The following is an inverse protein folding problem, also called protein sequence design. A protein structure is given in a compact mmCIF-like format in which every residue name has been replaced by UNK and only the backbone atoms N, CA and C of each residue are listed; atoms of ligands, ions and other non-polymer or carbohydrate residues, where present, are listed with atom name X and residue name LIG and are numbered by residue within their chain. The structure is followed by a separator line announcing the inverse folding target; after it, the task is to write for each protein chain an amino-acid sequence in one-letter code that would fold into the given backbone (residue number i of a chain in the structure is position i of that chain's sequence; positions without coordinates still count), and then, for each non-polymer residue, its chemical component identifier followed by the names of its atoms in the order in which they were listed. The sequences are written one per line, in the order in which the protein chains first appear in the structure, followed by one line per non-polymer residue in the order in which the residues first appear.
data_IF_055814822319
#
_entry.id   IF_055814822319
#
_cell.length_a   1.000
_cell.length_b   1.000
_cell.length_c   1.000
_cell.angle_alpha   90.00
_cell.angle_beta   90.00
_cell.angle_gamma   90.00
#
_symmetry.space_group_name_H-M   'P 1'
#
loop_
_entity.id
_entity.type
_entity.pdbx_description
1 polymer ?
#
# COMPACT_ATOMS: atom_id res chain seq x y z
N UNK A 1 27.41 26.41 9.27
CA UNK A 1 26.09 26.36 8.81
C UNK A 1 25.20 25.45 9.52
N UNK A 2 24.43 25.36 9.57
CA UNK A 2 23.25 24.01 11.04
C UNK A 2 23.35 22.69 9.63
N UNK A 3 22.91 21.52 10.19
CA UNK A 3 23.19 20.10 9.51
C UNK A 3 21.91 20.47 8.45
N UNK A 4 21.29 21.27 8.43
CA UNK A 4 19.86 21.40 7.70
C UNK A 4 20.44 22.42 6.34
N UNK A 5 21.32 23.30 6.19
CA UNK A 5 21.86 23.91 5.58
C UNK A 5 22.96 23.46 4.53
N UNK A 6 23.97 22.51 5.03
CA UNK A 6 24.97 21.39 4.82
C UNK A 6 24.06 20.14 3.95
N UNK A 7 22.79 19.64 4.10
CA UNK A 7 21.50 18.85 3.91
C UNK A 7 21.34 19.18 2.30
N UNK A 8 20.55 20.57 2.76
CA UNK A 8 20.25 21.01 1.52
C UNK A 8 21.19 21.69 0.18
N UNK A 9 22.07 21.80 0.93
CA UNK A 9 23.11 22.51 -0.31
C UNK A 9 23.73 21.13 -0.65
N UNK A 10 23.72 20.03 -0.21
CA UNK A 10 24.88 19.04 -0.74
C UNK A 10 25.81 18.44 -0.05
N UNK A 11 26.46 19.42 0.95
CA UNK A 11 27.67 19.34 1.50
C UNK A 11 27.94 18.62 3.34
N UNK A 12 26.69 17.76 3.61
CA UNK A 12 26.17 17.28 4.40
C UNK A 12 27.61 15.74 4.62
N UNK A 13 28.25 15.63 4.99
CA UNK A 13 29.47 14.54 5.57
C UNK A 13 28.59 13.77 5.64
N UNK A 14 28.26 12.74 4.71
CA UNK A 14 27.71 10.78 5.20
C UNK A 14 28.90 10.44 6.28
N UNK A 15 28.48 10.11 7.44
CA UNK A 15 28.86 9.26 8.53
C UNK A 15 28.72 8.02 7.51
N UNK A 16 30.57 7.20 7.43
CA UNK A 16 31.03 5.99 7.16
C UNK A 16 31.02 4.91 8.10
N UNK A 17 31.16 5.24 9.19
CA UNK A 17 31.01 4.54 9.96
C UNK A 17 30.17 5.13 11.53
N UNK A 18 29.58 4.07 12.16
CA UNK A 18 28.66 4.59 13.51
C UNK A 18 27.37 4.41 13.58
N UNK A 19 26.94 4.56 14.24
CA UNK A 19 25.10 4.47 14.67
C UNK A 19 24.37 5.54 13.59
N UNK A 20 23.57 5.84 13.00
CA UNK A 20 22.87 6.35 12.08
C UNK A 20 22.49 7.86 12.73
N UNK A 21 22.97 9.08 12.27
CA UNK A 21 22.21 10.20 12.88
C UNK A 21 20.65 10.23 12.55
N UNK A 22 20.31 10.84 13.61
CA UNK A 22 19.03 11.44 13.69
C UNK A 22 19.07 12.82 13.63
N UNK A 23 18.58 13.56 12.69
CA UNK A 23 18.70 14.94 11.85
C UNK A 23 16.70 15.27 12.40
N UNK A 24 16.53 16.46 12.66
CA UNK A 24 15.62 17.02 13.04
C UNK A 24 15.71 18.43 11.93
N UNK A 25 14.44 18.91 11.09
CA UNK A 25 14.60 19.55 10.27
C UNK A 25 13.22 20.58 10.54
N UNK A 26 13.85 22.08 10.35
CA UNK A 26 12.39 22.91 10.11
C UNK A 26 11.78 23.29 9.10
N UNK A 27 10.15 23.25 9.34
CA UNK A 27 9.62 23.15 7.61
C UNK A 27 8.45 24.19 8.04
N UNK A 28 7.49 24.42 7.24
CA UNK A 28 6.77 25.34 6.93
C UNK A 28 5.49 24.47 7.08
N UNK A 29 4.49 24.73 7.25
CA UNK A 29 3.14 23.96 7.04
C UNK A 29 2.13 24.33 6.08
N UNK A 30 1.86 23.06 5.69
CA UNK A 30 0.75 23.08 4.21
C UNK A 30 -0.70 23.27 4.84
N UNK A 31 -1.51 24.03 4.01
CA UNK A 31 -3.09 23.83 4.60
C UNK A 31 -4.15 23.00 3.96
N UNK A 32 -3.50 22.29 3.16
CA UNK A 32 -4.56 21.51 2.17
C UNK A 32 -3.89 19.44 2.17
N UNK A 33 -3.38 19.78 3.49
CA UNK A 33 -2.73 18.38 3.40
C UNK A 33 -4.37 17.68 4.33
N UNK A 34 -5.74 17.53 4.46
CA UNK A 34 -6.63 17.17 4.59
C UNK A 34 -6.42 15.49 4.07
N UNK A 35 -6.63 14.52 4.90
CA UNK A 35 -7.00 13.02 4.36
C UNK A 35 -8.56 13.04 4.15
N UNK A 36 -9.06 12.80 3.29
CA UNK A 36 -9.91 12.16 3.23
C UNK A 36 -10.37 11.02 3.71
N UNK A 37 -11.92 10.88 3.72
CA UNK A 37 -12.12 9.37 3.85
C UNK A 37 -11.37 8.24 3.40
N UNK A 38 -10.28 8.38 2.34
CA UNK A 38 -9.27 7.01 1.52
C UNK A 38 -7.93 7.69 1.55
N UNK A 39 -7.82 8.42 2.82
CA UNK A 39 -6.15 9.15 2.35
C UNK A 39 -6.26 10.31 2.14
N UNK A 40 -4.89 10.98 2.16
CA UNK A 40 -4.76 12.29 1.48
C UNK A 40 -3.95 11.79 -0.27
N UNK A 41 -5.30 12.09 -1.17
CA UNK A 41 -4.79 12.09 -2.34
C UNK A 41 -4.53 13.81 -3.32
N UNK A 42 -3.44 13.98 -3.66
CA UNK A 42 -2.85 14.56 -4.70
C UNK A 42 -2.11 13.94 -5.83
N UNK A 43 -2.40 15.39 -6.83
CA UNK A 43 -1.40 14.39 -8.18
C UNK A 43 -0.65 14.15 -7.70
N UNK A 44 0.91 13.51 -8.56
CA UNK A 44 2.14 12.83 -8.06
C UNK A 44 2.74 13.75 -7.74
N UNK A 45 3.22 15.54 -8.75
CA UNK A 45 4.09 16.31 -8.30
C UNK A 45 3.83 16.75 -7.61
N UNK A 46 3.09 16.81 -6.34
CA UNK A 46 2.80 17.53 -5.19
C UNK A 46 3.92 16.85 -4.40
N UNK A 47 3.61 15.48 -4.05
CA UNK A 47 4.83 14.94 -2.82
C UNK A 47 5.84 15.09 -3.50
N UNK A 48 6.40 14.78 -5.35
CA UNK A 48 7.63 14.95 -5.64
C UNK A 48 8.54 16.53 -5.66
N UNK A 49 7.86 17.51 -5.82
CA UNK A 49 8.42 18.85 -5.94
C UNK A 49 8.04 19.92 -5.21
N UNK A 50 7.19 19.71 -3.89
CA UNK A 50 6.78 20.41 -3.27
C UNK A 50 7.32 20.55 -1.96
N UNK A 51 8.68 21.40 -1.62
CA UNK A 51 9.23 21.32 -0.33
C UNK A 51 8.87 20.38 0.59
N UNK A 52 9.61 19.48 1.67
CA UNK A 52 8.93 18.95 2.34
C UNK A 52 7.53 18.47 2.64
N UNK A 53 6.53 18.25 1.71
CA UNK A 53 5.06 17.97 1.45
C UNK A 53 4.65 16.65 1.85
N UNK A 54 5.61 15.62 1.55
CA UNK A 54 5.64 14.34 1.96
C UNK A 54 5.73 14.26 3.13
N UNK A 55 6.91 14.46 3.92
CA UNK A 55 7.78 14.33 4.88
C UNK A 55 6.83 15.33 6.10
N UNK A 56 6.11 16.05 5.97
CA UNK A 56 5.22 16.92 6.91
C UNK A 56 3.88 15.72 6.93
N UNK A 57 3.75 15.61 5.95
CA UNK A 57 2.48 14.51 5.99
C UNK A 57 2.69 13.33 6.54
N UNK A 58 3.74 13.04 6.61
CA UNK A 58 3.94 11.50 7.05
C UNK A 58 4.57 11.59 8.54
N UNK A 59 5.22 13.01 9.01
CA UNK A 59 5.88 13.42 10.38
C UNK A 59 3.98 13.75 11.18
N UNK A 60 2.83 14.36 10.43
CA UNK A 60 2.30 14.39 11.06
C UNK A 60 1.37 13.36 11.77
N UNK A 61 1.15 12.51 10.83
CA UNK A 61 1.21 10.65 10.79
C UNK A 61 1.55 10.07 12.25
N UNK A 62 2.77 10.20 12.07
CA UNK A 62 3.77 9.94 13.24
C UNK A 62 3.29 10.83 14.71
N UNK A 63 2.92 11.62 14.43
CA UNK A 63 2.79 13.07 15.65
C UNK A 63 1.05 12.30 16.01
N UNK A 64 0.27 11.95 15.31
CA UNK A 64 -1.28 12.06 15.69
C UNK A 64 -1.19 10.84 16.64
N UNK A 65 -0.20 9.69 16.63
CA UNK A 65 0.50 8.36 17.26
C UNK A 65 0.72 8.92 18.91
N UNK A 66 0.41 8.60 19.90
CA UNK A 66 0.72 9.15 20.98
C UNK A 66 2.35 8.24 21.25
N UNK A 67 2.91 8.99 22.02
CA UNK A 67 4.81 8.46 21.96
C UNK A 67 4.98 7.45 22.39
N UNK A 68 4.22 7.56 23.90
CA UNK A 68 4.80 5.74 24.57
C UNK A 68 3.91 4.56 23.23
N UNK A 69 2.84 5.27 23.00
CA UNK A 69 2.18 3.52 21.91
C UNK A 69 3.04 3.85 20.69
N UNK A 70 3.72 4.45 19.71
CA UNK A 70 4.63 4.76 18.84
C UNK A 70 6.05 4.20 19.51
N UNK A 71 6.54 4.59 20.69
CA UNK A 71 8.05 3.88 20.81
C UNK A 71 8.19 2.45 20.77
N UNK A 72 9.25 1.80 19.89
CA UNK A 72 9.42 0.17 19.91
C UNK A 72 7.85 -0.44 18.78
N UNK A 73 7.04 0.33 18.40
CA UNK A 73 5.90 -0.45 18.09
C UNK A 73 6.39 -0.93 16.50
N UNK A 74 5.42 -1.55 15.95
CA UNK A 74 5.43 -2.45 14.21
C UNK A 74 4.58 -1.43 13.51
N UNK A 75 5.14 -0.92 12.39
CA UNK A 75 4.01 -0.60 11.49
C UNK A 75 4.12 -1.44 9.86
N UNK A 76 3.21 -1.24 9.17
CA UNK A 76 3.00 -1.97 8.03
C UNK A 76 3.28 -0.88 7.23
N UNK A 77 4.18 -1.20 5.94
CA UNK A 77 3.92 -0.23 4.39
C UNK A 77 4.45 -0.87 3.41
N UNK A 78 3.32 -0.60 2.60
CA UNK A 78 3.43 -0.96 1.54
C UNK A 78 2.90 -0.22 0.46
N UNK A 79 2.06 -0.35 -0.99
CA UNK A 79 2.24 0.04 -2.00
C UNK A 79 1.01 -0.46 -3.46
N UNK A 80 0.47 0.48 -4.40
CA UNK A 80 0.26 -0.51 -5.14
C UNK A 80 0.88 -0.49 -6.67
N UNK A 81 2.37 0.15 -6.11
CA UNK A 81 3.59 0.15 -7.25
C UNK A 81 3.30 1.00 -8.40
N UNK A 82 2.67 2.39 -8.06
CA UNK A 82 2.45 3.44 -8.61
C UNK A 82 3.92 4.32 -8.77
N UNK A 83 3.74 5.24 -9.86
CA UNK A 83 5.11 6.30 -9.68
C UNK A 83 5.52 6.87 -8.38
N UNK A 84 6.20 7.07 -8.04
CA UNK A 84 7.13 7.73 -6.63
C UNK A 84 6.95 6.82 -5.15
N UNK A 85 6.15 5.32 -5.21
CA UNK A 85 5.71 4.36 -4.42
C UNK A 85 7.47 4.11 -3.53
N UNK A 86 8.42 3.70 -4.30
CA UNK A 86 9.29 3.59 -3.29
C UNK A 86 10.47 4.64 -2.85
N UNK A 87 10.37 5.89 -3.50
CA UNK A 87 11.02 6.73 -2.72
C UNK A 87 9.88 7.19 -1.92
N UNK A 88 8.59 7.16 -1.76
CA UNK A 88 7.59 7.44 -0.32
C UNK A 88 8.11 6.39 0.43
N UNK A 89 8.11 5.26 0.33
CA UNK A 89 8.78 3.99 1.20
C UNK A 89 10.14 4.48 1.79
N UNK A 90 10.90 4.98 1.22
CA UNK A 90 12.46 5.14 1.57
C UNK A 90 12.27 6.67 2.53
N UNK A 91 11.48 7.47 2.02
CA UNK A 91 11.49 8.84 3.37
C UNK A 91 10.15 7.98 4.52
N UNK A 92 9.42 7.01 4.25
CA UNK A 92 8.96 6.42 5.33
C UNK A 92 9.13 5.79 6.58
N UNK A 93 10.73 4.83 5.69
CA UNK A 93 11.62 4.31 6.66
C UNK A 93 12.32 5.41 7.29
N UNK A 94 13.27 6.20 6.73
CA UNK A 94 14.00 7.09 7.25
C UNK A 94 12.80 7.83 8.30
N UNK A 95 11.97 8.26 8.48
CA UNK A 95 10.97 8.80 9.08
C UNK A 95 11.02 8.25 10.52
N UNK A 96 10.04 6.81 9.47
CA UNK A 96 9.91 6.17 11.20
C UNK A 96 10.57 5.99 11.84
N UNK A 97 12.16 5.55 11.27
CA UNK A 97 13.22 5.22 12.35
C UNK A 97 13.80 6.48 13.59
N UNK A 98 13.99 7.80 12.89
CA UNK A 98 14.13 8.85 13.86
C UNK A 98 12.39 9.19 14.87
N UNK A 99 11.50 8.31 14.29
CA UNK A 99 10.13 8.84 15.24
C UNK A 99 9.74 7.98 16.45
N UNK A 100 11.17 6.72 16.09
CA UNK A 100 10.91 5.83 17.71
C UNK A 100 9.80 4.55 17.31
N UNK A 101 9.77 4.49 15.98
CA UNK A 101 9.31 3.52 15.76
C UNK A 101 10.08 2.07 15.39
N UNK A 102 10.02 1.11 16.29
CA UNK A 102 10.91 -0.20 16.23
C UNK A 102 10.87 -1.43 15.04
N UNK A 103 9.86 -1.15 14.45
CA UNK A 103 10.02 -2.29 13.55
C UNK A 103 8.84 -1.47 12.19
N UNK A 104 9.32 -1.87 10.90
CA UNK A 104 8.37 -2.00 9.57
C UNK A 104 8.44 -3.27 9.52
N UNK A 105 7.19 -3.87 8.96
CA UNK A 105 7.34 -4.75 7.87
C UNK A 105 6.72 -3.93 6.81
N UNK A 106 7.49 -4.74 5.60
CA UNK A 106 7.61 -3.87 4.22
C UNK A 106 7.37 -4.97 3.35
N UNK A 107 5.94 -5.13 2.50
CA UNK A 107 5.91 -5.56 1.23
C UNK A 107 7.58 -5.94 0.09
N UNK A 108 7.72 -6.90 -0.40
CA UNK A 108 8.97 -7.20 -1.12
C UNK A 108 8.94 -6.14 -2.35
N UNK A 109 9.29 -5.35 -2.96
CA UNK A 109 9.46 -4.19 -4.00
C UNK A 109 8.74 -3.00 -3.46
N UNK A 110 8.44 -3.02 -2.41
CA UNK A 110 7.16 -1.99 -2.08
C UNK A 110 5.73 -2.50 -2.15
N UNK A 111 5.33 -3.71 -2.66
CA UNK A 111 4.14 -3.97 -3.37
C UNK A 111 3.16 -4.77 -2.32
N UNK A 112 2.16 -4.10 -1.49
CA UNK A 112 1.37 -5.02 -1.00
C UNK A 112 -0.46 -4.11 -1.28
N UNK A 113 -1.03 -5.01 -1.24
CA UNK A 113 -2.66 -5.01 -1.99
C UNK A 113 -3.04 -4.05 -0.24
N UNK A 114 -3.68 -3.30 -0.17
CA UNK A 114 -4.56 -2.87 1.05
C UNK A 114 -5.08 -4.06 1.93
N UNK A 115 -6.13 -4.91 1.23
CA UNK A 115 -6.17 -5.90 2.16
C UNK A 115 -5.27 -6.94 2.46
N UNK A 116 -3.72 -6.82 1.96
CA UNK A 116 -2.84 -7.59 2.53
C UNK A 116 -2.24 -6.53 3.83
N UNK A 117 -2.28 -5.60 3.43
CA UNK A 117 -1.58 -4.74 4.95
C UNK A 117 -2.28 -4.71 6.02
N UNK A 118 -3.98 -4.79 5.44
CA UNK A 118 -4.72 -4.98 6.75
C UNK A 118 -4.62 -6.30 7.29
N UNK A 119 -4.36 -7.47 6.73
CA UNK A 119 -4.20 -8.62 7.09
C UNK A 119 -2.99 -9.00 7.78
N UNK A 120 -1.70 -8.16 7.63
CA UNK A 120 -0.43 -8.28 8.15
C UNK A 120 -0.52 -7.52 9.49
N UNK A 121 -1.22 -6.45 9.38
CA UNK A 121 -1.70 -5.43 10.53
C UNK A 121 -2.02 -5.90 11.74
N UNK A 122 -3.52 -7.12 11.52
CA UNK A 122 -3.91 -7.91 12.12
C UNK A 122 -2.88 -9.17 13.09
N UNK A 123 -2.44 -9.79 12.03
CA UNK A 123 -1.22 -11.03 12.66
C UNK A 123 -0.46 -10.70 13.53
N UNK A 124 0.15 -9.29 12.95
CA UNK A 124 1.03 -9.17 13.61
C UNK A 124 1.02 -8.23 14.61
N UNK A 125 -0.48 -7.47 15.43
CA UNK A 125 -0.72 -6.82 15.97
C UNK A 125 0.06 -5.39 16.13
N UNK A 126 0.33 -4.88 14.74
CA UNK A 126 0.70 -3.67 14.29
C UNK A 126 0.27 -2.69 15.13
N UNK A 127 0.70 -1.50 15.46
CA UNK A 127 0.24 -0.22 15.38
C UNK A 127 -1.03 0.23 14.32
N UNK A 128 -0.67 -0.11 13.36
CA UNK A 128 -1.32 0.69 12.16
C UNK A 128 -0.21 0.09 10.93
N UNK A 129 -0.43 0.97 9.86
CA UNK A 129 0.17 0.72 8.44
C UNK A 129 -0.18 1.99 7.53
N UNK A 130 0.95 2.29 6.82
CA UNK A 130 0.45 3.82 5.72
C UNK A 130 0.35 3.08 4.10
N UNK A 131 -0.61 3.02 3.72
CA UNK A 131 -0.67 2.46 2.27
C UNK A 131 -0.27 3.40 0.88
N UNK A 132 0.50 3.40 0.41
CA UNK A 132 0.98 4.44 -0.66
C UNK A 132 0.00 3.74 -1.82
N UNK A 133 -0.92 4.37 -2.25
CA UNK A 133 -2.25 4.17 -2.95
C UNK A 133 -3.06 5.56 -3.69
N UNK A 134 -3.70 5.95 -4.65
CA UNK A 134 -4.97 6.86 -4.98
C UNK A 134 -6.04 5.64 -5.27
N UNK A 135 -5.75 4.48 -5.14
CA UNK A 135 -6.98 3.16 -5.68
C UNK A 135 -7.23 3.66 -6.94
N UNK A 136 -8.58 3.90 -7.45
CA UNK A 136 -8.76 3.85 -8.91
C UNK A 136 -8.11 4.95 -9.75
N UNK A 137 -7.21 6.29 -9.00
CA UNK A 137 -7.09 7.12 -9.52
C UNK A 137 -6.19 6.62 -10.22
N UNK A 138 -5.76 6.84 -11.37
CA UNK A 138 -4.32 7.05 -12.30
C UNK A 138 -2.86 7.25 -11.82
N UNK A 139 -2.01 6.59 -12.43
CA UNK A 139 -0.55 6.27 -11.54
C UNK A 139 0.78 7.48 -12.71
N UNK A 140 1.68 7.23 -12.85
CA UNK A 140 2.66 7.90 -13.36
C UNK A 140 3.08 9.60 -12.91
N UNK A 141 3.99 9.65 -13.45
CA UNK A 141 4.45 11.53 -12.99
C UNK A 141 3.87 12.47 -13.65
N UNK A 142 2.36 11.87 -14.26
CA UNK A 142 1.40 13.08 -14.59
C UNK A 142 0.13 12.70 -13.77
N UNK A 143 0.17 11.43 -12.83
CA UNK A 143 -0.91 10.91 -12.42
C UNK A 143 -1.41 11.58 -11.11
N UNK A 144 -2.38 10.73 -10.36
CA UNK A 144 -2.55 11.02 -8.63
C UNK A 144 -1.59 9.66 -7.92
N UNK A 145 -1.01 10.46 -6.61
CA UNK A 145 -0.19 9.83 -5.98
C UNK A 145 -1.25 9.96 -4.40
N UNK A 146 -1.32 9.27 -3.46
CA UNK A 146 -2.02 8.85 -2.40
C UNK A 146 -1.45 8.20 -1.19
N UNK A 147 -1.58 8.54 -0.38
CA UNK A 147 -0.71 8.10 1.59
C UNK A 147 -2.32 7.47 2.43
N UNK A 148 -2.89 6.67 2.32
CA UNK A 148 -3.56 6.07 3.27
C UNK A 148 -2.71 5.75 4.64
N UNK A 149 -3.61 5.81 5.78
CA UNK A 149 -3.30 5.47 7.33
C UNK A 149 -4.67 4.54 7.55
N UNK A 150 -3.88 3.30 8.19
CA UNK A 150 -4.91 2.70 8.80
C UNK A 150 -3.96 2.11 10.10
N UNK A 151 -5.46 1.99 10.88
CA UNK A 151 -4.85 1.80 12.48
C UNK A 151 -4.62 0.48 13.00
N UNK A 152 -4.59 -0.20 14.40
CA UNK A 152 -4.36 -1.86 14.57
C UNK A 152 -5.70 -2.02 14.30
N UNK A 153 -6.62 -1.80 14.06
CA UNK A 153 -7.56 -2.93 13.73
C UNK A 153 -7.94 -3.53 12.59
N UNK A 154 -6.79 -2.98 11.42
CA UNK A 154 -6.42 -2.94 9.88
C UNK A 154 -7.55 -2.28 9.40
N UNK A 155 -8.49 -1.50 9.53
CA UNK A 155 -8.79 -0.83 8.95
C UNK A 155 -8.39 0.79 8.99
N UNK A 156 -9.14 1.48 7.92
CA UNK A 156 -8.71 3.07 7.76
C UNK A 156 -9.25 3.48 9.03
N UNK A 157 -7.90 5.06 8.98
CA UNK A 157 -8.20 5.74 10.31
C UNK A 157 -9.90 6.48 10.16
N UNK A 158 -10.10 6.45 11.41
CA UNK A 158 -11.82 7.40 11.64
C UNK A 158 -11.30 8.40 11.87
N UNK A 159 -12.53 9.57 11.53
CA UNK A 159 -12.35 10.92 11.16
C UNK A 159 -11.62 11.48 12.39
N UNK A 160 -11.64 11.05 13.68
CA UNK A 160 -11.28 11.48 14.53
C UNK A 160 -9.64 11.71 14.55
N UNK A 161 -8.59 10.85 13.93
CA UNK A 161 -7.45 10.56 13.73
C UNK A 161 -7.44 11.27 12.51
N UNK A 162 -7.91 11.04 11.36
CA UNK A 162 -7.78 11.99 10.61
C UNK A 162 -8.05 13.71 10.68
N UNK A 163 -8.39 14.25 11.29
CA UNK A 163 -8.75 15.18 12.36
C UNK A 163 -7.95 15.65 12.75
N UNK A 164 -7.00 14.81 13.23
CA UNK A 164 -6.33 15.05 14.38
C UNK A 164 -4.80 15.55 13.19
N UNK A 165 -4.60 14.22 12.74
CA UNK A 165 -3.18 14.57 11.49
C UNK A 165 -3.35 15.38 10.85
N UNK A 166 -4.41 16.52 10.21
CA UNK A 166 -4.92 17.37 9.73
C UNK A 166 -4.66 18.67 10.13
N UNK A 167 -4.66 18.82 11.82
CA UNK A 167 -4.43 19.53 12.23
C UNK A 167 -3.00 20.13 13.01
N UNK A 168 -2.43 18.90 12.84
CA UNK A 168 -1.33 18.70 13.01
C UNK A 168 -0.63 18.92 12.07
N UNK A 169 -0.75 18.61 10.98
CA UNK A 169 0.03 19.34 9.70
C UNK A 169 -0.41 20.79 9.32
N UNK A 170 -1.05 21.38 9.49
CA UNK A 170 -1.44 23.27 9.85
C UNK A 170 -0.87 23.64 10.59
N UNK A 171 0.10 23.41 11.40
CA UNK A 171 0.72 24.06 12.40
C UNK A 171 2.48 23.19 12.66
N UNK A 172 2.57 22.42 11.79
CA UNK A 172 3.54 21.35 11.70
C UNK A 172 5.10 22.31 12.10
N UNK A 173 6.22 21.99 12.43
CA UNK A 173 6.96 23.39 12.36
C UNK A 173 8.21 22.81 12.19
N UNK A 174 8.18 21.63 12.46
CA UNK A 174 9.36 20.63 12.19
C UNK A 174 9.21 18.74 12.22
N UNK A 175 10.25 18.23 11.32
CA UNK A 175 10.22 16.96 11.48
C UNK A 175 11.66 16.13 11.52
N UNK A 176 11.56 14.82 11.91
CA UNK A 176 12.27 14.10 12.06
C UNK A 176 12.65 13.15 11.39
N UNK A 177 14.33 13.11 10.80
CA UNK A 177 14.23 12.01 9.34
C UNK A 177 15.94 11.49 9.84
N UNK A 178 15.95 10.04 9.29
CA UNK A 178 17.56 9.57 9.32
C UNK A 178 17.99 9.38 7.99
N UNK A 179 18.46 10.57 7.10
CA UNK A 179 18.43 10.60 5.55
C UNK A 179 20.08 9.44 5.10
N UNK A 180 20.75 8.99 5.62
CA UNK A 180 21.47 7.85 5.67
C UNK A 180 21.09 6.59 5.86
N UNK A 181 19.88 6.17 5.79
CA UNK A 181 19.07 5.07 6.25
C UNK A 181 18.94 4.88 4.72
N UNK A 182 19.25 3.66 4.74
CA UNK A 182 18.95 2.60 3.09
C UNK A 182 18.75 1.25 3.28
N UNK A 183 17.13 1.03 2.56
CA UNK A 183 16.80 -0.14 2.50
C UNK A 183 16.94 -0.85 1.49
N UNK A 184 17.06 -2.12 0.87
CA UNK A 184 17.30 -2.47 -0.07
C UNK A 184 15.39 -3.67 -0.19
N UNK A 185 14.62 -3.38 -1.05
CA UNK A 185 13.20 -3.68 -1.24
C UNK A 185 13.42 -5.17 -1.49
N UNK A 186 14.34 -5.15 -2.13
CA UNK A 186 13.80 -5.95 -3.52
C UNK A 186 14.29 -7.58 -2.57
N UNK A 187 15.29 -7.64 -1.55
CA UNK A 187 15.59 -8.51 -0.24
C UNK A 187 15.02 -9.15 0.42
N UNK A 188 14.09 -10.13 0.63
CA UNK A 188 13.68 -10.77 1.96
C UNK A 188 14.26 -11.19 3.02
N UNK A 189 13.34 -10.75 4.11
CA UNK A 189 13.99 -10.73 5.52
C UNK A 189 14.44 -9.87 6.58
N UNK A 190 15.46 -9.79 7.45
CA UNK A 190 15.35 -8.21 7.83
C UNK A 190 16.34 -7.74 8.07
N UNK A 191 16.54 -6.44 8.04
CA UNK A 191 17.70 -5.58 7.98
C UNK A 191 17.56 -4.80 9.19
N UNK A 192 18.52 -4.51 9.94
CA UNK A 192 18.72 -4.32 11.34
C UNK A 192 20.05 -2.60 11.15
N UNK A 193 19.24 -1.39 11.69
CA UNK A 193 19.90 -0.41 11.83
C UNK A 193 20.02 0.57 13.47
N UNK A 194 21.50 0.39 13.47
CA UNK A 194 21.83 1.09 14.77
C UNK A 194 21.81 2.84 14.92
N UNK A 195 20.59 3.46 15.40
CA UNK A 195 20.31 4.69 15.34
C UNK A 195 20.89 5.02 16.39
N UNK A 196 21.77 6.50 15.99
CA UNK A 196 22.29 7.37 17.35
C UNK A 196 21.22 7.35 18.90
N UNK A 197 21.79 7.53 19.64
CA UNK A 197 20.67 8.02 21.13
C UNK A 197 19.18 7.09 21.08
N UNK A 198 19.70 5.44 20.39
CA UNK A 198 18.59 4.65 20.81
C UNK A 198 19.69 3.28 21.35
N UNK A 199 18.77 2.53 22.19
CA UNK A 199 19.69 1.37 22.97
C UNK A 199 18.97 -0.02 21.86
N UNK A 200 17.84 -0.07 21.34
CA UNK A 200 17.53 -0.86 20.56
C UNK A 200 17.74 -1.01 18.98
N UNK A 201 18.22 -1.36 18.17
CA UNK A 201 18.34 -1.29 16.34
C UNK A 201 16.84 -1.33 15.82
N UNK A 202 17.19 -0.33 15.15
CA UNK A 202 15.24 -0.11 13.74
C UNK A 202 15.30 -1.21 12.99
N UNK A 203 14.86 -2.05 12.88
CA UNK A 203 14.33 -3.45 12.14
C UNK A 203 13.21 -3.34 10.65
N UNK A 204 13.47 -3.48 9.40
CA UNK A 204 13.29 -3.79 8.58
C UNK A 204 13.02 -5.09 8.23
N UNK A 205 11.47 -5.35 7.82
CA UNK A 205 11.14 -6.74 7.66
C UNK A 205 10.74 -6.75 6.35
N UNK A 206 11.36 -7.16 5.43
CA UNK A 206 10.66 -7.21 4.20
C UNK A 206 10.28 -8.85 3.59
N UNK A 207 9.18 -8.62 3.52
CA UNK A 207 8.26 -10.06 3.73
C UNK A 207 8.01 -9.92 1.65
N UNK A 208 7.50 -11.47 1.66
CA UNK A 208 7.01 -11.31 0.68
C UNK A 208 5.50 -10.60 0.52
N UNK A 209 5.35 -10.47 -0.52
CA UNK A 209 4.03 -9.92 -0.83
C UNK A 209 2.65 -10.03 -1.16
N UNK A 210 2.25 -11.41 -0.88
CA UNK A 210 1.47 -12.63 -1.02
C UNK A 210 1.30 -13.37 0.16
N UNK A 211 2.60 -14.28 0.67
CA UNK A 211 2.33 -15.42 1.61
C UNK A 211 0.99 -15.24 2.76
N UNK A 212 1.41 -13.92 3.72
CA UNK A 212 0.58 -13.70 4.54
C UNK A 212 -0.85 -13.35 4.51
N UNK A 213 -1.15 -13.17 3.37
CA UNK A 213 -2.55 -13.21 3.06
C UNK A 213 -3.07 -14.31 2.16
N UNK A 214 -2.31 -14.50 1.27
CA UNK A 214 -2.34 -16.20 0.71
C UNK A 214 -3.15 -17.74 2.14
N UNK A 215 -2.10 -17.50 3.33
CA UNK A 215 -2.44 -18.09 4.31
C UNK A 215 -3.65 -17.69 4.88
N UNK A 216 -4.06 -16.57 4.61
CA UNK A 216 -5.44 -16.13 5.55
C UNK A 216 -6.53 -17.02 4.78
N UNK A 217 -6.51 -16.32 3.28
CA UNK A 217 -7.30 -17.39 2.38
C UNK A 217 -7.87 -18.65 2.64
N UNK A 218 -6.64 -19.20 2.37
CA UNK A 218 -6.37 -20.94 2.90
C UNK A 218 -7.09 -21.22 4.35
N UNK A 219 -7.28 -20.39 5.33
CA UNK A 219 -8.10 -20.79 6.36
C UNK A 219 -9.59 -20.01 6.03
N UNK A 220 -9.58 -19.55 5.09
CA UNK A 220 -11.03 -19.21 4.63
C UNK A 220 -11.95 -19.83 3.89
N UNK A 221 -11.07 -20.08 2.79
CA UNK A 221 -11.87 -20.66 1.65
C UNK A 221 -11.38 -22.38 1.73
N UNK A 222 -12.37 -23.17 1.29
CA UNK A 222 -12.23 -24.72 0.65
C UNK A 222 -11.34 -24.87 -0.68
N UNK A 223 -9.72 -24.77 -0.64
CA UNK A 223 -8.66 -24.58 -2.20
C UNK A 223 -8.56 -25.88 -2.33
N UNK A 224 -8.84 -26.96 -1.86
CA UNK A 224 -9.09 -28.23 -2.94
C UNK A 224 -9.85 -28.03 -3.75
N UNK A 225 -11.34 -27.72 -2.89
CA UNK A 225 -12.72 -27.42 -3.81
C UNK A 225 -12.52 -26.05 -5.40
N UNK A 226 -11.65 -25.43 -4.72
CA UNK A 226 -11.13 -23.77 -6.00
C UNK A 226 -10.23 -25.04 -6.97
N UNK A 227 -9.67 -25.33 -6.62
CA UNK A 227 -8.52 -26.59 -7.26
C UNK A 227 -9.24 -27.03 -8.46
N UNK A 228 -9.94 -27.59 -7.90
CA UNK A 228 -10.59 -28.74 -9.02
C UNK A 228 -11.80 -27.97 -9.91
N UNK A 229 -12.40 -26.98 -9.20
CA UNK A 229 -13.08 -25.68 -10.21
C UNK A 229 -12.09 -25.22 -11.73
N UNK A 230 -11.14 -24.98 -11.02
CA UNK A 230 -9.90 -24.43 -12.15
C UNK A 230 -9.15 -24.90 -13.29
N UNK A 231 -8.55 -26.47 -12.35
CA UNK A 231 -7.87 -27.40 -13.11
C UNK A 231 -8.36 -28.34 -13.60
N UNK A 232 -9.48 -28.63 -13.75
CA UNK A 232 -10.47 -29.90 -14.47
C UNK A 232 -10.33 -29.64 -15.60
N UNK A 233 -10.45 -30.56 -16.60
CA UNK A 233 -11.00 -30.75 -17.67
C UNK A 233 -12.32 -30.11 -17.80
N UNK A 234 -12.82 -30.06 -17.12
CA UNK A 234 -14.36 -29.58 -17.01
C UNK A 234 -14.08 -27.92 -16.75
N UNK A 235 -12.70 -27.61 -16.66
CA UNK A 235 -12.76 -26.28 -15.47
C UNK A 235 -13.29 -25.08 -16.29
N UNK A 236 -13.87 -24.11 -15.07
CA UNK A 236 -14.02 -22.75 -15.02
C UNK A 236 -13.28 -21.89 -15.71
N UNK A 237 -13.39 -21.83 -16.65
CA UNK A 237 -12.63 -20.69 -17.54
C UNK A 237 -12.69 -19.11 -17.06
N UNK A 238 -12.07 -18.60 -16.17
CA UNK A 238 -11.63 -17.50 -15.76
C UNK A 238 -10.83 -16.58 -16.44
N UNK A 239 -11.13 -15.17 -16.79
CA UNK A 239 -10.51 -13.95 -16.94
C UNK A 239 -9.93 -13.18 -15.99
N UNK A 240 -9.07 -12.94 -15.25
CA UNK A 240 -8.99 -11.61 -14.49
C UNK A 240 -8.18 -10.65 -14.77
N UNK A 241 -8.52 -9.67 -14.61
CA UNK A 241 -7.84 -8.64 -14.96
C UNK A 241 -7.19 -8.01 -13.62
N UNK A 242 -6.40 -7.61 -13.73
CA UNK A 242 -5.18 -6.94 -12.08
C UNK A 242 -5.08 -5.35 -13.20
N UNK A 243 -5.36 -4.77 -14.06
CA UNK A 243 -5.20 -3.82 -14.93
C UNK A 243 -3.98 -2.67 -14.39
N UNK A 244 -2.41 -3.89 -14.84
CA UNK A 244 -1.73 -3.85 -14.00
C UNK A 244 -1.46 -2.92 -12.80
N UNK A 245 -1.94 -3.00 -11.79
CA UNK A 245 -1.99 -2.48 -10.33
C UNK A 245 -1.91 -4.16 -9.71
N UNK A 246 -1.64 -3.93 -8.24
CA UNK A 246 -1.03 -4.53 -6.99
C UNK A 246 -1.42 -6.06 -7.22
N UNK A 247 -2.68 -6.27 -7.68
CA UNK A 247 -3.62 -7.37 -7.12
C UNK A 247 -2.37 -8.99 -8.62
N UNK A 248 -1.92 -8.05 -9.55
CA UNK A 248 -1.00 -9.17 -10.39
C UNK A 248 -0.04 -10.29 -9.68
N UNK A 249 0.73 -9.92 -8.77
CA UNK A 249 1.41 -10.89 -8.17
C UNK A 249 0.33 -11.96 -7.66
N UNK A 250 -1.00 -11.38 -7.00
CA UNK A 250 -1.40 -12.33 -6.10
C UNK A 250 -2.88 -13.19 -6.67
N UNK A 251 -3.15 -12.85 -8.19
CA UNK A 251 -3.62 -13.53 -9.15
C UNK A 251 -2.59 -14.47 -9.47
N UNK A 252 -1.70 -14.39 -9.95
CA UNK A 252 -0.38 -15.19 -10.34
C UNK A 252 -0.13 -16.09 -9.09
N UNK A 253 0.37 -16.17 -8.41
CA UNK A 253 0.58 -16.83 -7.33
C UNK A 253 -0.87 -17.80 -6.47
N UNK A 254 -1.82 -16.92 -6.13
CA UNK A 254 -3.17 -17.92 -5.65
C UNK A 254 -3.65 -18.41 -7.17
N UNK A 255 -4.29 -17.69 -7.56
CA UNK A 255 -5.14 -18.16 -8.74
C UNK A 255 -4.12 -19.24 -9.53
N UNK A 256 -3.17 -18.95 -10.26
CA UNK A 256 -2.82 -19.91 -11.19
C UNK A 256 -1.55 -20.61 -10.41
N UNK A 257 -0.75 -20.40 -9.70
CA UNK A 257 0.29 -21.40 -9.17
C UNK A 257 -0.31 -22.62 -7.99
N UNK A 258 -1.09 -21.88 -7.08
CA UNK A 258 -1.80 -22.91 -6.25
C UNK A 258 -2.88 -23.78 -6.48
N UNK A 259 -3.89 -22.88 -7.05
CA UNK A 259 -4.72 -23.37 -7.36
C UNK A 259 -5.07 -23.83 -9.23
N UNK A 260 -3.86 -23.42 -9.54
CA UNK A 260 -4.31 -24.22 -10.93
C UNK A 260 -5.14 -23.68 -11.81
N UNK A 261 -4.87 -22.20 -11.82
CA UNK A 261 -5.86 -22.20 -13.09
C UNK A 261 -4.75 -21.82 -14.51
N UNK A 262 -5.13 -21.52 -15.59
CA UNK A 262 -3.96 -21.61 -16.38
C UNK A 262 -3.46 -20.09 -16.31
N UNK A 263 -2.29 -20.09 -17.42
CA UNK A 263 -1.92 -19.10 -16.71
C UNK A 263 -1.88 -17.72 -17.53
N UNK A 264 -2.99 -17.91 -18.71
CA UNK A 264 -3.47 -17.13 -19.57
C UNK A 264 -4.64 -16.79 -18.41
N UNK A 265 -5.33 -16.94 -17.66
CA UNK A 265 -6.09 -16.31 -16.99
C UNK A 265 -5.95 -15.35 -16.04
N UNK A 266 -4.51 -14.93 -16.23
CA UNK A 266 -4.32 -13.92 -15.69
C UNK A 266 -3.75 -12.96 -16.43
N UNK A 267 -4.65 -11.95 -16.33
CA UNK A 267 -4.78 -10.89 -17.48
C UNK A 267 -3.78 -9.32 -16.46
N UNK A 268 -3.11 -8.67 -17.66
CA UNK A 268 -2.42 -6.92 -16.79
C UNK A 268 -1.83 -7.61 -15.78
N UNK A 269 -1.34 -8.68 -15.20
CA UNK A 269 -1.11 -9.39 -13.45
C UNK A 269 0.72 -8.78 -13.10
N UNK A 270 1.51 -7.79 -14.22
CA UNK A 270 2.37 -7.11 -14.01
C UNK A 270 2.62 -6.10 -13.36
N UNK A 271 2.60 -5.57 -12.27
CA UNK A 271 2.51 -4.33 -11.72
C UNK A 271 3.27 -3.35 -12.58
N UNK A 272 2.52 -2.47 -13.33
CA UNK A 272 3.56 -1.21 -13.53
C UNK A 272 3.28 0.38 -13.04
N UNK A 273 3.96 1.05 -13.11
CA UNK A 273 4.22 2.56 -12.39
C UNK A 273 3.19 3.15 -13.00
N UNK A 274 2.77 3.51 -14.33
CA UNK A 274 1.59 4.51 -14.70
C UNK A 274 0.29 3.51 -14.89
N UNK A 275 0.01 2.38 -14.34
CA UNK A 275 -0.67 1.04 -15.08
C UNK A 275 -1.06 0.80 -16.23
N UNK A 276 0.02 0.96 -16.95
CA UNK A 276 0.07 0.63 -18.59
C UNK A 276 -0.69 2.01 -19.28
N UNK A 277 -0.82 3.07 -18.60
CA UNK A 277 -1.20 4.19 -19.19
C UNK A 277 -2.67 4.26 -18.80
N UNK A 278 -3.17 3.53 -17.71
CA UNK A 278 -4.63 3.44 -17.93
C UNK A 278 -5.21 3.60 -16.75
N UNK A 279 -6.88 3.98 -16.33
CA UNK A 279 -6.52 4.30 -15.00
C UNK A 279 -7.15 2.71 -14.67
N UNK A 280 -6.97 2.31 -13.68
CA UNK A 280 -6.98 1.20 -12.92
C UNK A 280 -8.31 1.12 -12.03
N UNK A 281 -9.29 1.57 -13.04
CA UNK A 281 -10.61 1.58 -12.06
C UNK A 281 -11.63 0.54 -12.83
N UNK A 282 -12.15 -0.60 -12.04
CA UNK A 282 -12.80 -1.68 -12.54
C UNK A 282 -14.29 -1.06 -12.82
N UNK A 283 -14.60 -0.74 -14.20
CA UNK A 283 -16.06 -0.46 -14.48
C UNK A 283 -16.18 -1.06 -16.05
N UNK A 284 -17.17 -0.82 -16.62
CA UNK A 284 -17.92 -1.19 -17.55
C UNK A 284 -16.81 -0.23 -18.94
N UNK A 285 -16.64 1.13 -17.96
CA UNK A 285 -15.72 1.39 -19.10
C UNK A 285 -14.15 1.65 -19.52
N UNK A 286 -13.82 2.01 -18.38
CA UNK A 286 -12.27 1.17 -18.08
C UNK A 286 -11.77 -0.18 -17.96
N UNK A 287 -12.67 -1.01 -17.91
CA UNK A 287 -12.31 -2.51 -18.37
C UNK A 287 -13.13 -2.91 -19.42
N UNK A 288 -13.05 -1.98 -20.22
CA UNK A 288 -13.85 -2.65 -21.73
C UNK A 288 -13.06 -3.70 -22.19
N UNK A 289 -11.68 -3.92 -22.13
CA UNK A 289 -10.95 -4.74 -22.89
C UNK A 289 -11.44 -6.50 -22.29
N UNK A 290 -12.07 -6.80 -20.82
CA UNK A 290 -12.04 -7.52 -20.20
C UNK A 290 -13.69 -8.06 -20.55
N UNK A 291 -14.36 -6.56 -20.67
CA UNK A 291 -15.89 -6.89 -21.00
C UNK A 291 -15.99 -7.46 -22.41
N UNK A 292 -15.06 -6.88 -23.43
CA UNK A 292 -15.65 -7.72 -24.82
C UNK A 292 -14.70 -8.65 -25.09
N UNK A 293 -13.26 -9.03 -24.07
CA UNK A 293 -13.36 -10.83 -24.05
C UNK A 293 -14.81 -11.17 -23.24
N UNK A 294 -14.80 -11.32 -22.66
CA UNK A 294 -15.82 -11.90 -21.83
C UNK A 294 -17.30 -12.57 -23.30
N UNK A 295 -17.46 -11.32 -24.03
CA UNK A 295 -18.62 -11.01 -24.92
C UNK A 295 -18.21 -12.21 -25.85
N UNK A 296 -17.02 -13.01 -25.93
CA UNK A 296 -16.97 -13.84 -26.76
C UNK A 296 -17.22 -15.13 -26.43
N UNK A 297 -17.79 -15.46 -25.26
CA UNK A 297 -18.37 -16.90 -24.87
C UNK A 297 -17.14 -17.83 -24.68
N UNK A 298 -15.73 -17.08 -24.66
CA UNK A 298 -15.13 -18.72 -24.51
C UNK A 298 -14.52 -18.74 -22.67
N UNK A 299 -14.79 -18.08 -22.09
CA UNK A 299 -14.73 -17.55 -20.97
C UNK A 299 -16.20 -17.39 -19.66
N UNK A 300 -16.19 -17.93 -18.77
CA UNK A 300 -17.30 -18.35 -17.69
C UNK A 300 -17.42 -17.74 -16.90
N UNK A 301 -16.34 -16.81 -16.67
CA UNK A 301 -16.26 -15.85 -15.45
C UNK A 301 -14.98 -14.68 -15.68
N UNK A 302 -15.18 -13.64 -15.44
CA UNK A 302 -14.40 -12.33 -15.57
C UNK A 302 -14.29 -11.70 -14.35
N UNK A 303 -13.11 -10.75 -13.84
CA UNK A 303 -13.37 -10.27 -12.79
C UNK A 303 -12.31 -8.52 -13.08
N UNK A 304 -12.22 -7.80 -12.90
CA UNK A 304 -11.18 -6.80 -13.11
C UNK A 304 -11.27 -5.60 -11.23
N UNK A 305 -9.54 -5.82 -11.31
CA UNK A 305 -9.43 -5.20 -9.83
C UNK A 305 -8.90 -4.07 -9.73
N UNK A 306 -9.30 -2.86 -8.88
CA UNK A 306 -8.67 -1.89 -8.70
C UNK A 306 -7.26 -1.44 -8.38
N UNK A 307 -6.75 -0.27 -8.62
CA UNK A 307 -5.01 0.11 -8.30
C UNK A 307 -4.50 -0.75 -6.54
N UNK A 308 -5.50 -0.68 -5.85
CA UNK A 308 -4.71 -1.42 -4.34
C UNK A 308 -5.75 -2.59 -4.29
N UNK A 309 -6.51 -3.11 -4.92
CA UNK A 309 -7.33 -4.46 -4.83
C UNK A 309 -8.37 -4.60 -3.78
N UNK A 310 -8.93 -3.70 -3.68
CA UNK A 310 -10.05 -3.19 -2.84
C UNK A 310 -11.53 -3.29 -3.22
N UNK A 311 -11.13 -2.65 -4.48
CA UNK A 311 -12.70 -2.49 -5.54
C UNK A 311 -12.68 -3.71 -6.63
N UNK A 312 -13.62 -4.63 -7.31
CA UNK A 312 -13.97 -5.44 -8.17
C UNK A 312 -15.23 -4.83 -9.16
N UNK A 313 -14.96 -5.65 -10.43
CA UNK A 313 -15.98 -5.77 -11.03
C UNK A 313 -16.11 -6.87 -11.36
N UNK A 314 -17.57 -7.70 -11.62
CA UNK A 314 -17.82 -9.09 -11.83
C UNK A 314 -18.30 -8.91 -13.12
N UNK A 315 -18.01 -9.74 -14.22
CA UNK A 315 -18.39 -10.06 -15.27
C UNK A 315 -18.77 -11.52 -15.51
N UNK A 316 -20.20 -11.76 -15.63
CA UNK A 316 -20.51 -12.97 -15.70
C UNK A 316 -21.25 -12.94 -17.00
N UNK A 317 -21.23 -14.15 -17.82
CA UNK A 317 -22.12 -14.33 -19.19
C UNK A 317 -22.81 -13.39 -19.66
N UNK A 318 -22.60 -12.82 -20.68
CA UNK A 318 -23.10 -11.90 -22.10
C UNK A 318 -24.60 -11.81 -22.02
N UNK A 319 -24.90 -13.28 -21.89
CA UNK A 319 -26.82 -13.53 -21.75
C UNK A 319 -27.42 -13.02 -20.70
N UNK A 320 -26.65 -12.70 -19.59
CA UNK A 320 -27.66 -12.82 -17.81
C UNK A 320 -27.32 -10.91 -17.51
N UNK A 321 -27.46 -10.26 -17.46
CA UNK A 321 -27.92 -8.64 -17.15
C UNK A 321 -26.45 -8.41 -16.32
N UNK A 322 -25.73 -7.68 -16.59
CA UNK A 322 -24.51 -6.81 -16.19
C UNK A 322 -24.33 -6.71 -14.84
N UNK A 323 -24.97 -7.08 -13.28
CA UNK A 323 -25.06 -6.12 -12.31
C UNK A 323 -23.58 -5.65 -11.49
N UNK A 324 -23.32 -4.59 -11.86
CA UNK A 324 -22.45 -3.76 -10.89
C UNK A 324 -22.77 -4.18 -9.52
N UNK A 325 -21.97 -3.89 -8.86
CA UNK A 325 -21.31 -4.94 -7.48
C UNK A 325 -21.04 -3.53 -6.98
N UNK A 326 -21.96 -2.50 -6.48
CA UNK A 326 -21.12 -1.48 -5.67
C UNK A 326 -20.61 -2.01 -4.52
N UNK A 327 -19.35 -1.62 -4.10
CA UNK A 327 -18.93 -1.31 -2.54
C UNK A 327 -19.87 -1.45 -1.49
N UNK A 328 -20.20 -2.37 -0.38
CA UNK A 328 -21.32 -2.14 0.57
C UNK A 328 -20.66 -1.03 1.06
N UNK A 329 -20.76 0.27 1.57
CA UNK A 329 -20.71 1.16 2.32
C UNK A 329 -21.27 1.31 3.29
N UNK A 330 -20.72 0.81 4.52
CA UNK A 330 -21.79 1.21 5.84
C UNK A 330 -22.96 0.33 5.87
N UNK A 331 -22.36 -0.88 6.51
CA UNK A 331 -23.60 -1.40 7.55
C UNK A 331 -23.05 -1.63 8.77
N UNK A 332 -24.17 -1.26 9.75
CA UNK A 332 -23.30 -1.40 11.72
C UNK A 332 -23.19 -2.90 11.65
N UNK A 333 -21.87 -2.87 11.82
CA UNK A 333 -21.03 -4.29 12.98
C UNK A 333 -21.78 -4.30 14.17
N UNK A 334 -23.37 -4.93 13.84
CA UNK A 334 -24.07 -5.54 15.25
C UNK A 334 -24.96 -6.24 14.69
N UNK A 335 -24.59 -7.69 15.29
CA UNK A 335 -25.15 -9.24 15.04
C UNK A 335 -24.89 -9.86 13.46
N UNK A 336 -23.66 -10.60 14.07
CA UNK A 336 -23.37 -12.11 13.27
C UNK A 336 -22.54 -12.35 13.20
N UNK A 337 -22.00 -12.91 14.65
CA UNK A 337 -20.64 -13.41 15.04
C UNK A 337 -20.90 -13.76 16.71
N UNK A 338 -21.89 -14.73 17.01
CA UNK A 338 -22.33 -15.68 18.11
C UNK A 338 -21.56 -16.50 18.05
#
# INVERSE_FOLDING_TARGET
MSDFEEWISGTYRKIEEGPLPLLTFATAPYNDQKPGTSGLRKKTYYFETKPCYLENFIQSIFFSIDLKDRQGSSLVVGGDGRYFNKSAIETIVQMAAANGIGRLVIGQNGILSTPAVSCIIRKIKAIGGIILTASHNPGGPNGDFGIKFNISNGGPAPEAITDKIFQISKTIEEYAICPDLKVDLGVLGKQQFDLENKFKPFTVEIVDSVEAYATMLRNIFDFNALKELLSSPNRLKVRIDAMHGVVGPYVKKILCEELGAPANSAVNCVPLEDFGGHHPDPNLTYAADLVETMKSGEHDFGAAFDGDGVSTVLVEDPTAELEQLEPRTSASSSSIWG
#
